data_IF_288301476728
#
_entry.id   IF_288301476728
#
_cell.length_a   1.000
_cell.length_b   1.000
_cell.length_c   1.000
_cell.angle_alpha   90.00
_cell.angle_beta   90.00
_cell.angle_gamma   90.00
#
_symmetry.space_group_name_H-M   'P 1'
#
loop_
_entity.id
_entity.type
_entity.pdbx_description
1 polymer ?
#
# COMPACT_ATOMS: atom_id res chain seq x y z
N UNK A 1 12.68 -13.80 -10.41
CA UNK A 1 13.15 -13.18 -9.81
C UNK A 1 12.65 -11.84 -9.68
N UNK A 2 13.08 -11.33 -8.79
CA UNK A 2 12.16 -10.09 -7.98
C UNK A 2 13.30 -9.04 -7.48
N UNK A 3 13.50 -8.00 -7.45
CA UNK A 3 14.30 -6.86 -6.56
C UNK A 3 13.12 -5.59 -6.15
N UNK A 4 13.46 -4.38 -5.45
CA UNK A 4 12.94 -3.69 -5.11
C UNK A 4 14.32 -2.68 -4.58
N UNK A 5 13.25 -1.11 -4.49
CA UNK A 5 13.95 -0.04 -3.28
C UNK A 5 12.78 0.38 -3.15
N UNK A 6 13.55 0.97 -1.87
CA UNK A 6 12.32 1.86 -0.83
C UNK A 6 13.22 2.76 -0.13
N UNK A 7 12.89 4.09 -0.12
CA UNK A 7 13.51 5.10 0.87
C UNK A 7 12.58 5.97 1.50
N UNK A 8 12.76 5.90 3.03
CA UNK A 8 11.87 6.35 3.36
C UNK A 8 12.21 7.66 4.37
N UNK A 9 11.73 8.76 4.87
CA UNK A 9 12.49 9.81 4.86
C UNK A 9 11.23 10.31 6.33
N UNK A 10 11.97 10.26 7.91
CA UNK A 10 11.33 10.96 8.66
C UNK A 10 12.14 12.74 8.58
N UNK A 11 11.24 13.70 7.87
CA UNK A 11 11.58 14.79 7.63
C UNK A 11 12.04 15.66 9.12
N UNK A 12 10.53 15.94 9.78
CA UNK A 12 10.39 15.90 11.26
C UNK A 12 9.51 15.46 11.64
N UNK A 13 8.86 15.26 12.86
CA UNK A 13 7.94 15.03 13.61
C UNK A 13 6.08 14.88 12.88
N UNK A 14 6.05 16.02 11.87
CA UNK A 14 5.24 16.51 11.35
C UNK A 14 5.18 16.01 9.84
N UNK A 15 5.91 15.70 9.29
CA UNK A 15 6.35 14.97 8.00
C UNK A 15 6.90 14.21 7.83
N UNK A 16 6.54 12.83 7.21
CA UNK A 16 7.36 11.93 6.64
C UNK A 16 6.29 11.28 4.61
N UNK A 17 7.78 10.69 4.49
CA UNK A 17 7.63 9.63 3.53
C UNK A 17 7.69 8.88 2.98
N UNK A 18 7.00 8.07 2.28
CA UNK A 18 7.91 6.90 1.58
C UNK A 18 7.69 6.44 0.06
N UNK A 19 9.07 6.30 -0.69
CA UNK A 19 8.77 6.21 -2.14
C UNK A 19 9.21 4.34 -2.35
N UNK A 20 8.58 3.31 -2.74
CA UNK A 20 8.60 2.17 -2.84
C UNK A 20 8.86 2.08 -4.45
N UNK A 21 9.47 0.98 -4.90
CA UNK A 21 9.46 0.31 -6.40
C UNK A 21 9.56 -1.33 -5.93
N UNK A 22 9.01 -1.87 -6.51
CA UNK A 22 9.54 -3.51 -6.43
C UNK A 22 8.53 -3.29 -7.97
N UNK A 23 9.74 -4.99 -8.47
CA UNK A 23 9.60 -5.24 -9.94
C UNK A 23 9.80 -6.92 -9.60
N UNK A 24 8.94 -7.49 -10.23
CA UNK A 24 9.07 -8.72 -10.23
C UNK A 24 9.27 -9.71 -11.74
N UNK A 25 9.82 -10.46 -12.12
CA UNK A 25 9.64 -11.05 -13.03
C UNK A 25 9.94 -12.52 -13.78
N UNK A 26 9.07 -12.70 -13.68
CA UNK A 26 8.81 -14.49 -13.44
C UNK A 26 9.05 -15.08 -14.93
N UNK A 27 10.07 -15.83 -15.00
CA UNK A 27 10.01 -17.08 -16.61
C UNK A 27 9.20 -18.56 -16.09
N UNK A 28 8.16 -18.60 -16.64
CA UNK A 28 7.32 -19.51 -16.62
C UNK A 28 7.62 -20.64 -18.22
N UNK A 29 8.40 -21.94 -17.69
CA UNK A 29 8.71 -23.07 -18.68
C UNK A 29 8.10 -23.55 -18.87
N UNK A 30 7.44 -24.36 -19.68
CA UNK A 30 6.58 -25.77 -19.54
C UNK A 30 7.54 -26.78 -20.62
N UNK A 31 7.69 -27.54 -19.61
CA UNK A 31 8.74 -28.85 -20.48
C UNK A 31 8.06 -30.23 -21.94
N UNK A 32 6.29 -29.95 -21.62
CA UNK A 32 5.21 -31.08 -22.14
C UNK A 32 4.75 -29.95 -23.38
N UNK A 33 5.21 -28.61 -23.19
CA UNK A 33 3.80 -27.90 -24.02
C UNK A 33 4.47 -26.53 -24.46
N UNK A 34 6.15 -26.53 -25.22
CA UNK A 34 6.58 -25.30 -24.79
C UNK A 34 5.84 -24.32 -25.54
N UNK A 35 4.84 -24.01 -26.10
CA UNK A 35 3.73 -23.40 -26.53
C UNK A 35 3.28 -22.74 -25.65
N UNK A 36 3.34 -23.09 -24.51
CA UNK A 36 2.87 -22.46 -22.90
C UNK A 36 3.67 -21.64 -22.47
N UNK A 37 4.77 -21.36 -22.47
CA UNK A 37 5.99 -20.76 -22.24
C UNK A 37 5.75 -19.32 -22.38
N UNK A 38 6.01 -18.66 -20.89
CA UNK A 38 5.33 -17.47 -20.40
C UNK A 38 6.48 -16.39 -19.78
N UNK A 39 6.64 -15.34 -20.34
CA UNK A 39 7.33 -14.52 -19.52
C UNK A 39 6.28 -13.27 -18.73
N UNK A 40 6.20 -13.40 -17.48
CA UNK A 40 5.50 -12.04 -16.99
C UNK A 40 6.14 -11.11 -16.12
N UNK A 41 5.87 -10.19 -16.07
CA UNK A 41 6.46 -9.08 -15.40
C UNK A 41 5.13 -8.32 -14.18
N UNK A 42 5.56 -7.91 -13.57
CA UNK A 42 4.87 -6.43 -13.28
C UNK A 42 5.80 -5.50 -11.75
N UNK A 43 5.31 -4.34 -12.04
CA UNK A 43 6.51 -3.56 -11.28
C UNK A 43 4.67 -2.82 -10.30
N UNK A 44 5.49 -2.68 -9.33
CA UNK A 44 4.33 -1.64 -8.14
C UNK A 44 4.94 -0.31 -7.50
N UNK A 45 5.08 1.29 -8.08
CA UNK A 45 5.59 2.28 -7.60
C UNK A 45 4.95 3.00 -6.90
N UNK A 46 5.15 2.90 -5.68
CA UNK A 46 4.85 4.02 -4.34
C UNK A 46 4.74 5.49 -3.71
N UNK A 47 4.05 5.85 -3.82
CA UNK A 47 4.54 7.00 -2.70
C UNK A 47 3.44 7.19 -1.56
N UNK A 48 3.87 7.33 -0.76
CA UNK A 48 3.25 7.55 0.70
C UNK A 48 3.96 9.26 0.85
N UNK A 49 2.86 9.60 1.27
CA UNK A 49 2.96 11.29 2.08
C UNK A 49 1.97 11.16 3.38
N UNK A 50 2.58 11.80 4.89
CA UNK A 50 2.10 11.69 5.96
C UNK A 50 2.56 13.00 6.79
N UNK A 51 1.34 14.04 6.26
CA UNK A 51 1.89 15.37 7.03
C UNK A 51 1.00 16.17 7.90
N UNK A 52 1.40 16.35 9.03
CA UNK A 52 0.35 16.96 10.30
C UNK A 52 0.74 18.04 9.96
N UNK A 53 -0.33 19.14 10.05
CA UNK A 53 -0.27 20.06 10.05
C UNK A 53 -0.85 21.02 10.46
N UNK A 54 -1.19 22.31 10.83
CA UNK A 54 -1.88 23.24 11.60
C UNK A 54 -2.87 22.68 12.95
N UNK A 55 -2.10 22.35 13.82
CA UNK A 55 -2.72 22.19 15.16
C UNK A 55 -3.79 21.25 15.27
N UNK A 56 -3.21 19.77 15.10
CA UNK A 56 -3.74 18.51 14.88
C UNK A 56 -4.33 18.01 13.45
N UNK A 57 -4.35 18.52 12.30
CA UNK A 57 -4.31 18.35 11.17
C UNK A 57 -3.90 16.66 10.77
N UNK A 58 -4.34 15.79 9.92
CA UNK A 58 -3.50 15.05 9.35
C UNK A 58 -3.74 14.75 7.91
N UNK A 59 -3.03 14.96 7.46
CA UNK A 59 -3.31 14.71 5.60
C UNK A 59 -2.78 13.70 5.33
N UNK A 60 -2.77 12.25 4.44
CA UNK A 60 -2.40 11.57 4.06
C UNK A 60 -2.50 11.09 2.80
N UNK A 61 -1.53 10.62 2.32
CA UNK A 61 -1.45 10.41 0.44
C UNK A 61 -0.68 8.71 0.03
N UNK A 62 -1.38 7.87 -0.43
CA UNK A 62 -1.43 6.91 -1.02
C UNK A 62 -1.37 6.89 -2.56
N UNK A 63 -0.28 7.29 -3.30
CA UNK A 63 -0.01 7.09 -4.54
C UNK A 63 0.30 5.47 -5.19
N UNK A 64 -0.21 4.62 -5.93
CA UNK A 64 0.53 3.32 -6.61
C UNK A 64 0.12 3.45 -7.77
N UNK A 65 1.10 3.09 -8.23
CA UNK A 65 1.25 2.48 -9.45
C UNK A 65 1.32 0.97 -10.36
N UNK A 66 0.52 0.73 -10.53
CA UNK A 66 0.70 -1.16 -10.66
C UNK A 66 0.75 -1.30 -12.54
N UNK A 67 1.60 -2.06 -12.62
CA UNK A 67 1.98 -2.14 -14.11
C UNK A 67 2.40 -4.00 -14.42
N UNK A 68 1.29 -4.53 -14.91
CA UNK A 68 1.30 -6.20 -15.30
C UNK A 68 1.51 -6.35 -17.07
N UNK A 69 2.16 -7.38 -17.31
CA UNK A 69 2.14 -7.81 -18.15
C UNK A 69 2.68 -8.62 -18.65
N UNK A 70 2.10 -9.82 -19.63
CA UNK A 70 2.94 -11.06 -19.90
C UNK A 70 1.50 -12.16 -19.39
N UNK A 71 0.65 -11.44 -19.19
CA UNK A 71 -0.87 -12.58 -18.98
C UNK A 71 -1.16 -12.83 -19.76
N UNK A 72 -2.17 -13.41 -19.70
CA UNK A 72 -2.86 -13.69 -20.97
C UNK A 72 -4.35 -12.63 -21.33
N UNK A 73 -4.64 -12.87 -22.48
CA UNK A 73 -5.26 -11.99 -23.74
C UNK A 73 -6.38 -10.78 -22.21
N UNK A 74 -6.22 -9.20 -22.57
CA UNK A 74 -7.13 -9.10 -21.74
C UNK A 74 -6.94 -8.76 -20.17
N UNK A 75 -5.71 -9.38 -19.71
CA UNK A 75 -4.96 -9.31 -18.33
C UNK A 75 -4.35 -8.22 -18.33
N UNK A 76 -3.50 -8.07 -19.35
CA UNK A 76 -2.78 -6.69 -19.19
C UNK A 76 -3.17 -5.69 -18.68
N UNK A 77 -2.59 -5.12 -17.57
CA UNK A 77 -2.95 -3.81 -16.66
C UNK A 77 -1.84 -2.49 -16.42
N UNK A 78 -2.41 -1.43 -16.26
CA UNK A 78 -1.57 -0.19 -16.39
C UNK A 78 -2.43 0.01 -15.13
N UNK A 79 -2.65 0.61 -14.30
CA UNK A 79 -3.73 1.42 -13.17
C UNK A 79 -2.91 2.07 -12.35
N UNK A 80 -3.96 3.24 -11.96
CA UNK A 80 -3.22 3.93 -10.72
C UNK A 80 -4.49 3.93 -9.24
N UNK A 81 -3.76 3.77 -8.11
CA UNK A 81 -4.65 3.40 -7.26
C UNK A 81 -4.00 4.92 -6.22
N UNK A 82 -5.17 5.84 -6.30
CA UNK A 82 -4.63 6.98 -5.44
C UNK A 82 -5.50 7.40 -4.09
N UNK A 83 -5.26 7.04 -2.96
CA UNK A 83 -5.98 7.47 -2.15
C UNK A 83 -5.55 8.58 -1.17
N UNK A 84 -6.66 9.31 -0.46
CA UNK A 84 -6.05 10.89 -0.05
C UNK A 84 -7.13 10.85 1.24
N UNK A 85 -6.51 10.96 2.53
CA UNK A 85 -7.13 10.80 3.67
C UNK A 85 -6.91 12.66 4.41
N UNK A 86 -7.86 13.47 4.92
CA UNK A 86 -7.53 14.43 5.55
C UNK A 86 -8.16 14.09 6.84
N UNK A 87 -7.66 13.87 8.17
CA UNK A 87 -8.15 13.56 9.31
C UNK A 87 -7.67 15.03 10.32
N UNK A 88 -8.36 14.92 11.65
CA UNK A 88 -8.45 15.55 12.52
C UNK A 88 -8.64 15.49 14.02
N UNK A 89 -7.56 15.63 14.64
CA UNK A 89 -6.70 14.71 15.95
C UNK A 89 -7.85 15.64 16.86
N UNK A 90 -8.69 14.94 17.82
CA UNK A 90 -9.62 15.25 18.74
C UNK A 90 -9.36 14.90 20.38
N UNK A 91 -9.95 15.75 21.04
CA UNK A 91 -9.48 15.87 22.37
C UNK A 91 -8.23 16.59 22.49
N UNK A 92 -7.67 16.71 23.58
CA UNK A 92 -6.75 17.82 24.82
C UNK A 92 -5.56 16.52 24.53
N UNK A 93 -5.78 15.34 24.84
CA UNK A 93 -4.81 14.10 24.77
C UNK A 93 -4.60 13.47 23.56
N UNK A 94 -5.43 13.79 22.50
CA UNK A 94 -5.17 13.37 21.21
C UNK A 94 -5.51 12.02 21.03
N UNK A 95 -6.39 11.60 21.62
CA UNK A 95 -6.64 10.40 21.84
C UNK A 95 -7.36 10.19 20.45
N UNK A 96 -8.51 10.67 19.87
CA UNK A 96 -9.08 11.13 19.14
C UNK A 96 -8.79 11.30 17.69
N UNK A 97 -9.19 10.88 17.05
CA UNK A 97 -8.84 11.17 15.28
C UNK A 97 -10.38 11.07 14.52
N UNK A 98 -10.78 12.25 13.79
CA UNK A 98 -11.48 11.74 12.51
C UNK A 98 -11.46 12.20 11.36
N UNK A 99 -11.09 10.89 10.64
CA UNK A 99 -10.77 11.32 9.04
C UNK A 99 -11.95 11.28 7.65
N UNK A 100 -11.34 11.99 7.11
CA UNK A 100 -12.49 11.66 6.04
C UNK A 100 -11.67 11.39 5.22
N UNK A 101 -11.66 10.33 4.00
CA UNK A 101 -11.22 9.49 2.81
C UNK A 101 -11.61 9.29 1.79
N UNK A 102 -10.73 9.57 0.76
CA UNK A 102 -11.56 9.27 -0.55
C UNK A 102 -10.35 8.44 -1.28
N UNK A 103 -10.64 7.11 -1.30
CA UNK A 103 -10.02 6.04 -1.99
C UNK A 103 -10.45 5.54 -3.21
N UNK A 104 -9.87 4.88 -4.33
CA UNK A 104 -9.45 4.78 -5.66
C UNK A 104 -9.64 6.06 -5.88
N UNK A 105 -9.76 7.07 -6.19
CA UNK A 105 -9.56 8.76 -6.84
C UNK A 105 -10.01 8.96 -7.88
N UNK A 106 -8.84 8.22 -8.86
CA UNK A 106 -9.32 7.72 -10.58
C UNK A 106 -9.95 6.84 -10.61
N UNK A 107 -10.77 5.81 -9.82
CA UNK A 107 -11.94 5.03 -10.72
C UNK A 107 -11.11 4.16 -11.34
N UNK A 108 -9.83 3.44 -10.90
CA UNK A 108 -9.17 2.82 -11.82
C UNK A 108 -8.77 1.41 -10.94
N UNK A 109 -9.30 0.94 -9.65
CA UNK A 109 -8.93 -0.05 -9.07
C UNK A 109 -9.56 -1.11 -9.79
N UNK A 110 -8.31 -2.28 -9.95
CA UNK A 110 -8.19 -3.13 -10.72
C UNK A 110 -7.84 -4.66 -9.65
N UNK A 111 -8.72 -5.78 -9.58
CA UNK A 111 -7.79 -7.23 -9.11
C UNK A 111 -7.21 -8.06 -10.40
N UNK A 112 -6.44 -7.94 -10.47
CA UNK A 112 -5.34 -8.85 -11.52
C UNK A 112 -4.62 -9.95 -10.40
N UNK A 113 -5.10 -11.11 -10.97
CA UNK A 113 -3.87 -12.19 -10.03
C UNK A 113 -3.92 -13.33 -11.28
N UNK A 114 -1.71 -13.64 -11.13
CA UNK A 114 -1.99 -14.82 -12.02
C UNK A 114 -1.18 -15.56 -10.58
N UNK A 115 -2.07 -17.05 -11.55
CA UNK A 115 -1.73 -18.50 -10.40
C UNK A 115 -1.04 -19.04 -11.38
N UNK A 116 0.53 -19.81 -11.10
CA UNK A 116 0.82 -20.46 -11.87
C UNK A 116 1.22 -21.80 -11.51
N UNK A 117 0.89 -22.81 -11.74
CA UNK A 117 0.88 -24.59 -11.17
C UNK A 117 2.34 -24.95 -12.49
N UNK A 118 2.06 -26.38 -11.82
CA UNK A 118 3.09 -27.39 -12.97
C UNK A 118 2.57 -27.76 -14.03
N UNK A 119 1.03 -27.59 -13.55
CA UNK A 119 -0.30 -28.04 -14.83
C UNK A 119 -0.84 -26.95 -15.46
N UNK A 120 -1.33 -26.29 -14.73
CA UNK A 120 -1.79 -25.02 -15.61
C UNK A 120 -1.40 -23.26 -15.28
N UNK A 121 -1.95 -22.48 -15.40
CA UNK A 121 -1.86 -21.23 -15.45
C UNK A 121 -3.17 -20.54 -15.52
N UNK A 122 -3.62 -19.90 -14.46
CA UNK A 122 -4.65 -19.50 -14.36
C UNK A 122 -4.49 -17.76 -13.97
N UNK A 123 -5.14 -17.12 -15.02
CA UNK A 123 -5.43 -15.41 -14.67
C UNK A 123 -7.05 -15.52 -14.02
N UNK A 124 -7.00 -14.40 -13.38
CA UNK A 124 -7.97 -13.84 -12.17
C UNK A 124 -8.17 -12.57 -12.56
N UNK A 125 -9.92 -12.17 -12.27
CA UNK A 125 -10.01 -10.85 -12.27
C UNK A 125 -10.94 -10.90 -11.05
N UNK A 126 -11.03 -10.10 -10.64
CA UNK A 126 -12.17 -9.75 -9.39
C UNK A 126 -12.94 -8.84 -9.12
N UNK A 127 -13.74 -8.48 -8.99
CA UNK A 127 -14.39 -6.85 -8.83
C UNK A 127 -14.06 -6.68 -7.52
N UNK A 128 -13.62 -5.68 -7.47
CA UNK A 128 -12.82 -4.54 -6.07
C UNK A 128 -13.97 -3.42 -6.08
N UNK A 129 -13.98 -3.24 -4.95
CA UNK A 129 -15.00 -1.62 -4.41
C UNK A 129 -14.43 -0.44 -5.22
N UNK A 130 -14.67 0.20 -6.66
CA UNK A 130 -14.42 1.55 -6.72
C UNK A 130 -14.64 2.53 -5.91
N UNK A 131 -13.76 3.62 -6.92
CA UNK A 131 -14.19 4.56 -5.52
C UNK A 131 -15.25 5.06 -4.61
N UNK A 132 -14.80 5.56 -3.36
CA UNK A 132 -15.81 5.82 -2.72
C UNK A 132 -15.08 6.60 -1.39
N UNK A 133 -15.84 7.00 -0.49
CA UNK A 133 -15.68 7.98 0.14
C UNK A 133 -15.89 7.35 2.09
N UNK A 134 -15.42 7.99 2.59
CA UNK A 134 -15.65 7.08 3.87
C UNK A 134 -15.05 8.08 4.83
N UNK A 135 -15.92 8.07 5.96
CA UNK A 135 -15.85 8.43 7.48
C UNK A 135 -15.12 7.72 8.54
N UNK A 136 -14.38 7.72 8.77
CA UNK A 136 -13.81 7.03 10.07
C UNK A 136 -13.96 8.06 11.30
N UNK A 137 -13.84 7.31 12.79
CA UNK A 137 -13.70 7.93 13.83
C UNK A 137 -12.79 6.75 14.58
N UNK A 138 -11.65 7.35 14.91
CA UNK A 138 -10.77 6.47 15.73
C UNK A 138 -10.28 6.52 16.98
N UNK A 139 -10.64 5.96 17.64
CA UNK A 139 -10.10 6.51 19.73
C UNK A 139 -9.12 5.48 19.94
N UNK A 140 -8.24 5.79 20.65
CA UNK A 140 -6.62 4.91 21.37
C UNK A 140 -7.25 5.14 22.61
N UNK A 141 -7.09 4.08 23.21
CA UNK A 141 -7.43 3.27 24.54
C UNK A 141 -6.52 3.08 25.79
N UNK A 142 -5.26 2.76 24.74
CA UNK A 142 -4.36 2.46 25.56
C UNK A 142 -2.86 3.48 25.52
N UNK A 143 -2.29 4.06 26.44
CA UNK A 143 -1.39 4.95 26.70
C UNK A 143 -0.48 3.41 27.56
N UNK A 144 0.67 2.83 26.78
CA UNK A 144 2.02 2.35 27.26
C UNK A 144 2.68 3.81 28.16
N UNK A 145 2.41 3.89 29.39
CA UNK A 145 3.54 4.76 30.15
C UNK A 145 4.52 3.48 30.31
N UNK A 146 5.45 3.56 29.50
CA UNK A 146 6.95 2.99 29.98
C UNK A 146 7.44 3.56 31.14
N UNK A 147 7.30 3.70 31.87
CA UNK A 147 7.58 4.22 33.13
C UNK A 147 9.23 3.19 33.52
N UNK A 148 10.07 3.36 32.69
CA UNK A 148 11.62 2.96 32.84
C UNK A 148 11.33 3.06 34.68
N UNK A 149 11.25 2.01 35.41
CA UNK A 149 11.80 1.92 36.89
C UNK A 149 13.57 2.16 36.59
N UNK A 150 14.11 3.00 36.57
CA UNK A 150 15.33 2.88 37.28
C UNK A 150 15.84 1.91 38.31
N UNK A 151 15.97 0.96 38.35
CA UNK A 151 16.18 -0.23 39.44
C UNK A 151 17.85 0.24 39.87
N UNK A 152 18.05 1.20 41.00
CA UNK A 152 19.29 1.50 41.09
C UNK A 152 19.85 0.04 41.96
N UNK A 153 21.11 -0.57 41.67
CA UNK A 153 21.29 -1.59 42.07
C UNK A 153 21.89 -1.03 43.77
N UNK A 154 21.39 -1.51 44.65
CA UNK A 154 22.33 -1.76 46.29
C UNK A 154 22.99 -2.25 46.20
N UNK A 155 24.69 -1.95 46.35
CA UNK A 155 25.86 -2.33 46.64
C UNK A 155 25.26 -3.19 48.20
#
# INVERSE_FOLDING_TARGET
>A
SSGGLQLSSNISPELDFTLGYRMNYQIARNSVRPNLDNNYFYHISELRVNYTFVKNWVFRNDLSNLYYTGMGEGYNELYWLWNINIGRKLFANKRGELTLGVYDLLNQNKSVSRNVTDTYIEDSRFNVLNRFVMLTFTYNFRNFNTSSKNVTPSL
#
